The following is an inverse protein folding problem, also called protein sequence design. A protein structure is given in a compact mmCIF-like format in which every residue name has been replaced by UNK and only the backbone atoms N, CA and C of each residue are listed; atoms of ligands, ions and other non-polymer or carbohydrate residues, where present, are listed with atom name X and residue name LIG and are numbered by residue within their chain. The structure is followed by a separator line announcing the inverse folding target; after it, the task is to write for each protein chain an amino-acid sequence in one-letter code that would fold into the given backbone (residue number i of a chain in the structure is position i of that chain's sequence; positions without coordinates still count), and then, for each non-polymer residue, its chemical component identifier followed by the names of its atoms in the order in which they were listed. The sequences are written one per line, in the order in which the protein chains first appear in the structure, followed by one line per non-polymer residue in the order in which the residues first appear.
data_IF_368652188861
#
_entry.id   IF_368652188861
#
_cell.length_a   1.000
_cell.length_b   1.000
_cell.length_c   1.000
_cell.angle_alpha   90.00
_cell.angle_beta   90.00
_cell.angle_gamma   90.00
#
_symmetry.space_group_name_H-M   'P 1'
#
loop_
_entity.id
_entity.type
_entity.pdbx_description
1 polymer ?
#
# COMPACT_ATOMS: atom_id res chain seq x y z
N UNK A 1 23.68 44.90 24.81
CA UNK A 1 23.75 44.19 23.96
C UNK A 1 23.17 42.28 24.20
N UNK A 2 22.29 42.38 23.82
CA UNK A 2 21.96 41.02 22.95
C UNK A 2 20.48 41.31 22.23
N UNK A 3 20.75 40.87 20.84
CA UNK A 3 19.75 40.59 19.49
C UNK A 3 20.18 40.08 18.21
N UNK A 4 21.42 39.06 18.39
CA UNK A 4 21.46 38.89 17.18
C UNK A 4 22.00 37.25 16.61
N UNK A 5 21.87 36.36 18.12
CA UNK A 5 21.83 35.11 17.85
C UNK A 5 20.95 34.18 17.11
N UNK A 6 19.58 34.89 16.63
CA UNK A 6 18.09 34.12 16.50
C UNK A 6 18.60 34.03 15.12
N UNK A 7 19.57 34.18 14.23
CA UNK A 7 19.19 34.73 12.82
C UNK A 7 20.66 33.39 12.15
N UNK A 8 21.49 33.31 12.74
CA UNK A 8 22.49 32.04 13.03
C UNK A 8 22.78 30.95 12.84
N UNK A 9 21.64 30.25 13.91
CA UNK A 9 21.02 29.22 14.34
C UNK A 9 20.26 29.37 13.12
N UNK A 10 19.38 29.74 12.82
CA UNK A 10 18.40 29.18 11.78
C UNK A 10 18.74 29.10 10.30
N UNK A 11 20.12 29.98 10.14
CA UNK A 11 20.68 29.74 9.06
C UNK A 11 22.16 27.99 8.95
N UNK A 12 22.07 27.82 10.47
CA UNK A 12 22.90 26.46 10.50
C UNK A 12 22.26 25.20 10.82
N UNK A 13 20.58 25.35 10.97
CA UNK A 13 19.90 24.40 11.06
C UNK A 13 19.26 23.88 9.53
N UNK A 14 19.44 25.07 8.67
CA UNK A 14 19.05 24.98 7.04
C UNK A 14 19.90 24.29 6.19
N UNK A 15 21.13 24.80 6.70
CA UNK A 15 22.37 24.27 6.07
C UNK A 15 22.41 22.52 6.28
N UNK A 16 22.30 22.59 7.58
CA UNK A 16 22.57 20.93 8.30
C UNK A 16 21.18 20.03 7.63
N UNK A 17 20.23 20.11 7.49
CA UNK A 17 18.91 19.71 6.95
C UNK A 17 19.36 19.43 5.23
N UNK A 18 19.57 20.41 4.73
CA UNK A 18 20.42 20.08 3.45
C UNK A 18 21.81 19.12 3.06
N UNK A 19 22.52 19.24 3.74
CA UNK A 19 23.47 18.10 3.87
C UNK A 19 22.92 16.93 4.00
N UNK A 20 22.48 16.76 4.93
CA UNK A 20 21.32 15.43 5.45
C UNK A 20 20.69 14.88 4.25
N UNK A 21 20.32 15.86 3.50
CA UNK A 21 19.07 15.81 2.33
C UNK A 21 20.15 15.42 1.23
N UNK A 22 21.03 15.91 1.04
CA UNK A 22 22.29 15.66 0.12
C UNK A 22 22.71 14.35 0.20
N UNK A 23 23.25 13.36 1.07
CA UNK A 23 24.02 12.58 1.52
C UNK A 23 22.92 11.63 0.76
N UNK A 24 21.66 11.49 1.02
CA UNK A 24 20.50 10.53 0.69
C UNK A 24 20.01 10.68 -0.32
N UNK A 25 20.24 11.24 -1.14
CA UNK A 25 20.19 11.67 -2.31
C UNK A 25 21.23 11.30 -3.74
N UNK A 26 22.46 11.79 -3.09
CA UNK A 26 23.47 11.28 -3.48
C UNK A 26 23.51 9.54 -3.48
N UNK A 27 23.44 9.02 -2.74
CA UNK A 27 23.48 7.50 -2.61
C UNK A 27 22.00 7.04 -3.69
N UNK A 28 21.46 7.31 -3.64
CA UNK A 28 20.10 7.21 -4.61
C UNK A 28 20.65 7.74 -6.38
N UNK A 29 21.20 8.88 -6.40
CA UNK A 29 21.81 9.02 -7.66
C UNK A 29 22.65 7.86 -7.94
N UNK A 30 23.86 7.78 -7.08
CA UNK A 30 24.92 6.61 -7.40
C UNK A 30 24.28 4.93 -8.01
N UNK A 31 23.52 4.36 -6.72
CA UNK A 31 22.54 3.67 -7.44
C UNK A 31 22.39 3.58 -8.41
N UNK A 32 21.46 4.53 -9.18
CA UNK A 32 21.10 5.00 -10.35
C UNK A 32 21.84 4.71 -11.52
N UNK A 33 23.01 5.35 -10.87
CA UNK A 33 24.24 5.23 -11.97
C UNK A 33 24.43 3.52 -11.71
N UNK A 34 24.88 3.03 -11.05
CA UNK A 34 25.71 2.04 -11.13
C UNK A 34 24.73 0.85 -11.74
N UNK A 35 23.34 1.12 -11.92
CA UNK A 35 22.35 0.25 -12.12
C UNK A 35 22.81 0.53 -14.41
N UNK A 36 22.93 1.56 -14.42
CA UNK A 36 22.80 1.82 -15.63
C UNK A 36 23.72 1.75 -16.04
N UNK A 37 25.06 1.95 -15.68
CA UNK A 37 26.55 1.56 -16.05
C UNK A 37 26.89 -0.29 -15.47
N UNK A 38 25.84 -0.92 -14.88
CA UNK A 38 26.47 -2.37 -14.85
C UNK A 38 25.02 -3.14 -16.25
N UNK A 39 24.88 -2.37 -17.27
CA UNK A 39 23.97 -3.07 -17.88
C UNK A 39 22.29 -2.81 -17.29
N UNK A 40 21.52 -2.73 -16.39
CA UNK A 40 20.48 -3.14 -16.01
C UNK A 40 21.01 -4.65 -15.29
N UNK A 41 22.10 -5.17 -14.81
CA UNK A 41 22.06 -5.99 -14.04
C UNK A 41 22.02 -5.18 -12.16
N UNK A 42 21.38 -5.23 -11.66
CA UNK A 42 20.00 -5.00 -10.54
C UNK A 42 20.97 -6.06 -9.27
N UNK A 43 21.15 -6.99 -9.62
CA UNK A 43 21.93 -8.10 -8.80
C UNK A 43 23.17 -7.73 -8.26
N UNK A 44 23.80 -7.71 -8.60
CA UNK A 44 25.07 -6.80 -9.19
C UNK A 44 25.62 -5.81 -7.69
N UNK A 45 24.55 -4.84 -7.76
CA UNK A 45 24.59 -3.82 -7.71
C UNK A 45 24.20 -3.55 -6.23
N UNK A 46 23.34 -4.40 -5.91
CA UNK A 46 22.75 -4.70 -4.78
C UNK A 46 22.94 -5.37 -3.94
N UNK A 47 23.81 -6.43 -4.55
CA UNK A 47 25.05 -7.17 -3.27
C UNK A 47 26.02 -6.24 -3.11
N UNK A 48 26.90 -5.23 -3.52
CA UNK A 48 27.72 -4.48 -3.24
C UNK A 48 27.17 -3.55 -2.53
N UNK A 49 25.83 -3.14 -2.68
CA UNK A 49 25.99 -1.73 -2.10
C UNK A 49 25.16 -2.47 -0.35
N UNK A 50 24.25 -3.53 -0.36
CA UNK A 50 24.39 -4.08 0.83
C UNK A 50 26.01 -4.46 1.90
N UNK A 51 27.02 -4.47 1.03
CA UNK A 51 27.90 -5.38 1.88
C UNK A 51 28.93 -3.65 2.21
N UNK A 52 28.39 -2.24 1.60
CA UNK A 52 29.18 -1.09 1.85
C UNK A 52 28.29 -0.49 3.21
N UNK A 53 28.95 -1.49 4.17
CA UNK A 53 27.99 -0.58 5.31
C UNK A 53 28.55 0.84 5.87
N UNK A 54 29.77 1.59 5.56
CA UNK A 54 29.60 2.41 5.71
C UNK A 54 28.40 3.47 5.39
N UNK A 55 28.22 3.67 3.78
CA UNK A 55 27.52 4.20 3.06
C UNK A 55 26.28 4.22 3.63
N UNK A 56 25.58 2.91 4.29
CA UNK A 56 24.43 2.33 4.72
C UNK A 56 24.22 3.14 6.20
N UNK A 57 25.19 3.11 6.79
CA UNK A 57 24.95 3.85 7.69
C UNK A 57 25.04 5.62 8.35
N UNK A 58 26.10 6.09 7.14
CA UNK A 58 25.34 7.49 6.88
C UNK A 58 24.01 8.16 6.76
N UNK A 59 23.78 6.73 5.49
CA UNK A 59 22.08 6.89 5.38
C UNK A 59 21.21 6.72 6.04
N UNK A 60 21.24 5.73 6.92
CA UNK A 60 20.48 5.58 8.22
C UNK A 60 20.57 6.60 9.16
N UNK A 61 21.69 7.32 9.44
CA UNK A 61 22.01 8.41 10.32
C UNK A 61 21.55 9.66 9.86
N UNK A 62 21.58 10.05 8.12
CA UNK A 62 20.70 11.00 7.79
C UNK A 62 19.27 10.62 7.79
N UNK A 63 18.89 9.64 7.48
CA UNK A 63 17.51 9.90 7.62
C UNK A 63 16.94 10.11 9.02
N UNK A 64 17.55 9.24 9.74
CA UNK A 64 17.25 9.59 11.41
C UNK A 64 17.28 11.12 12.33
N UNK A 65 17.95 11.47 11.49
CA UNK A 65 18.34 13.02 12.22
C UNK A 65 17.70 13.88 11.54
N UNK A 66 16.80 13.96 10.40
CA UNK A 66 16.10 14.34 9.40
C UNK A 66 14.70 13.98 10.09
N UNK A 67 14.36 13.04 10.46
CA UNK A 67 12.78 12.80 10.68
C UNK A 67 12.96 13.49 12.28
N UNK A 68 13.75 13.24 13.08
CA UNK A 68 13.92 13.56 14.73
C UNK A 68 13.81 14.89 14.58
N UNK A 69 14.99 15.68 13.59
CA UNK A 69 14.97 16.69 14.32
C UNK A 69 14.27 17.72 13.00
N UNK A 70 14.67 17.56 11.68
CA UNK A 70 13.52 18.56 11.10
C UNK A 70 12.17 18.40 10.84
N UNK A 71 11.92 16.76 10.82
CA UNK A 71 9.94 16.56 10.27
C UNK A 71 9.27 16.58 11.44
N UNK A 72 9.47 16.63 13.01
CA UNK A 72 9.05 16.42 13.59
C UNK A 72 8.11 17.46 14.16
N UNK A 73 8.71 18.44 13.41
CA UNK A 73 8.64 20.00 14.09
C UNK A 73 6.97 20.59 13.38
N UNK A 74 6.70 19.43 12.94
CA UNK A 74 5.24 19.54 11.53
C UNK A 74 3.83 19.00 12.44
N UNK A 75 2.62 19.70 12.76
CA UNK A 75 2.43 19.20 13.37
C UNK A 75 0.83 17.64 12.92
N UNK A 76 1.25 17.70 11.85
CA UNK A 76 1.19 16.32 10.91
C UNK A 76 2.31 15.41 10.72
N UNK A 77 2.48 15.17 11.12
CA UNK A 77 3.59 14.10 10.92
C UNK A 77 3.27 13.08 9.87
N UNK A 78 3.98 12.63 9.06
CA UNK A 78 3.73 10.71 8.10
C UNK A 78 2.96 10.08 9.14
N UNK A 79 4.15 9.75 9.85
CA UNK A 79 3.84 8.58 10.92
C UNK A 79 2.37 8.95 11.83
N UNK A 80 1.84 10.06 12.15
CA UNK A 80 0.63 10.83 12.90
C UNK A 80 -0.12 10.39 11.92
N UNK A 81 -0.11 10.93 10.53
CA UNK A 81 -1.51 10.26 9.31
C UNK A 81 -1.34 8.62 9.16
N UNK A 82 -0.14 7.89 9.31
CA UNK A 82 -0.48 6.62 9.04
C UNK A 82 -0.89 6.33 10.09
N UNK A 83 -0.48 6.26 11.63
CA UNK A 83 -1.41 6.27 12.80
C UNK A 83 -2.84 5.98 13.13
N UNK A 84 -3.40 7.37 12.32
CA UNK A 84 -4.70 7.58 12.25
C UNK A 84 -5.05 6.69 11.14
N UNK A 85 -4.51 6.75 9.87
CA UNK A 85 -5.17 5.79 8.76
C UNK A 85 -5.27 5.05 8.74
N UNK A 86 -4.50 4.11 9.77
CA UNK A 86 -4.21 2.45 9.93
C UNK A 86 -5.58 2.28 11.56
N UNK A 87 -5.39 3.69 12.02
CA UNK A 87 -6.90 3.30 13.26
C UNK A 87 -7.89 3.51 12.72
N UNK A 88 -8.43 4.33 11.49
CA UNK A 88 -9.40 4.66 11.03
C UNK A 88 -9.55 3.45 10.25
N UNK A 89 -9.07 2.76 9.42
CA UNK A 89 -9.62 1.57 8.49
C UNK A 89 -9.46 0.36 9.51
N UNK A 90 -9.10 -0.20 10.40
CA UNK A 90 -9.02 -1.32 11.04
C UNK A 90 -10.04 -1.36 12.30
N UNK A 91 -9.87 -0.67 13.07
CA UNK A 91 -11.40 -0.11 14.29
C UNK A 91 -11.71 1.11 13.97
N UNK A 92 -11.72 2.13 13.21
CA UNK A 92 -13.07 2.68 12.77
C UNK A 92 -13.94 2.52 11.44
N UNK A 93 -14.06 1.13 11.62
CA UNK A 93 -15.24 0.78 10.28
C UNK A 93 -14.74 1.09 8.92
N UNK A 94 -13.39 1.69 8.49
CA UNK A 94 -13.02 2.00 7.29
C UNK A 94 -13.19 0.73 6.53
N UNK A 95 -12.54 -0.32 7.28
CA UNK A 95 -12.55 -1.96 6.30
C UNK A 95 -13.86 -2.15 6.14
N UNK A 96 -14.65 -1.92 6.75
CA UNK A 96 -16.32 -2.09 6.72
C UNK A 96 -16.78 -1.18 5.15
N UNK A 97 -16.48 -0.16 5.15
CA UNK A 97 -16.57 1.27 4.26
C UNK A 97 -15.97 0.97 3.02
N UNK A 98 -14.69 0.62 3.18
CA UNK A 98 -13.90 -0.34 1.94
C UNK A 98 -14.63 -1.68 1.69
N UNK A 99 -14.67 -2.88 2.43
CA UNK A 99 -15.33 -3.83 1.71
C UNK A 99 -17.22 -3.76 0.67
N UNK A 100 -18.12 -2.62 1.51
CA UNK A 100 -19.21 -2.27 1.21
C UNK A 100 -19.15 -1.73 -0.18
N UNK A 101 -18.20 -0.82 -0.33
CA UNK A 101 -17.72 -0.30 -1.96
C UNK A 101 -17.50 -0.97 -2.97
N UNK A 102 -16.20 -1.69 -2.57
CA UNK A 102 -16.34 -3.00 -3.84
C UNK A 102 -17.31 -4.04 -4.42
N UNK A 103 -18.39 -4.29 -2.95
CA UNK A 103 -19.15 -5.12 -3.46
C UNK A 103 -20.31 -4.46 -4.09
N UNK A 104 -20.25 -3.39 -3.83
CA UNK A 104 -20.98 -1.84 -5.31
C UNK A 104 -20.07 -1.84 -6.37
N UNK A 105 -19.04 -2.31 -6.23
CA UNK A 105 -18.35 -1.96 -7.69
C UNK A 105 -18.74 -2.86 -8.43
N UNK A 106 -18.65 -4.52 -7.35
CA UNK A 106 -18.68 -5.73 -8.41
C UNK A 106 -20.45 -5.82 -8.52
N UNK A 107 -20.97 -4.93 -8.24
CA UNK A 107 -22.44 -5.08 -8.78
C UNK A 107 -22.88 -4.43 -9.81
N UNK A 108 -22.28 -3.36 -10.10
CA UNK A 108 -22.14 -2.39 -11.40
C UNK A 108 -21.46 -2.80 -12.27
N UNK A 109 -20.55 -3.45 -11.70
CA UNK A 109 -19.99 -4.16 -13.06
C UNK A 109 -20.56 -5.48 -14.00
N UNK A 110 -21.23 -6.02 -12.88
CA UNK A 110 -22.01 -7.41 -13.41
C UNK A 110 -23.25 -6.79 -13.87
N UNK A 111 -23.88 -5.60 -13.58
CA UNK A 111 -25.32 -4.83 -14.29
C UNK A 111 -24.71 -4.49 -15.53
N UNK A 112 -23.81 -3.70 -15.62
CA UNK A 112 -23.56 -3.15 -16.89
C UNK A 112 -23.25 -4.30 -18.13
N UNK A 113 -22.44 -5.56 -17.73
CA UNK A 113 -22.23 -6.68 -18.52
C UNK A 113 -23.52 -7.11 -18.99
N UNK A 114 -24.64 -7.47 -18.08
CA UNK A 114 -25.78 -7.99 -18.87
C UNK A 114 -26.62 -6.59 -19.44
N UNK A 115 -26.55 -5.51 -19.57
CA UNK A 115 -27.32 -4.44 -20.23
C UNK A 115 -26.57 -4.65 -22.20
N UNK A 116 -25.13 -4.73 -21.47
CA UNK A 116 -24.62 -5.09 -23.48
C UNK A 116 -24.96 -6.26 -24.03
N UNK A 117 -24.81 -7.31 -23.25
CA UNK A 117 -25.42 -8.25 -23.89
C UNK A 117 -26.75 -9.02 -24.56
N UNK A 118 -27.55 -8.02 -23.79
CA UNK A 118 -29.44 -7.88 -24.42
C UNK A 118 -29.13 -6.89 -25.22
N UNK A 119 -28.60 -5.65 -25.81
CA UNK A 119 -28.78 -5.45 -27.12
C UNK A 119 -27.69 -5.98 -28.07
N UNK A 120 -27.24 -7.30 -28.00
CA UNK A 120 -27.37 -8.18 -29.18
C UNK A 120 -28.25 -9.42 -29.59
N UNK A 121 -29.08 -8.86 -29.61
CA UNK A 121 -29.95 -10.14 -29.82
C UNK A 121 -31.34 -9.41 -30.46
N UNK A 122 -30.88 -8.88 -31.05
CA UNK A 122 -31.84 -7.91 -32.02
C UNK A 122 -31.72 -7.98 -33.28
N UNK A 123 -30.63 -8.51 -34.05
CA UNK A 123 -30.43 -8.27 -35.62
C UNK A 123 -30.93 -10.20 -35.85
N UNK A 124 -31.39 -10.94 -35.95
CA UNK A 124 -31.82 -11.80 -36.98
C UNK A 124 -33.38 -12.15 -37.65
N UNK A 125 -33.32 -11.88 -38.63
CA UNK A 125 -34.23 -11.66 -39.68
C UNK A 125 -34.38 -13.28 -39.96
N UNK A 126 -35.60 -13.74 -39.96
CA UNK A 126 -36.26 -14.41 -41.18
C UNK A 126 -35.47 -15.11 -42.39
N UNK A 127 -35.70 -16.30 -43.32
CA UNK A 127 -36.29 -17.80 -42.62
C UNK A 127 -35.36 -18.41 -43.84
N UNK A 128 -35.89 -19.46 -44.12
CA UNK A 128 -36.64 -20.91 -43.83
C UNK A 128 -36.19 -22.08 -43.57
N UNK A 129 -36.93 -23.06 -43.39
CA UNK A 129 -37.33 -24.60 -42.71
C UNK A 129 -36.29 -25.62 -43.33
N UNK A 130 -35.74 -26.69 -42.52
CA UNK A 130 -35.50 -27.95 -41.83
C UNK A 130 -35.91 -28.92 -43.73
N UNK A 131 -34.52 -29.99 -44.08
CA UNK A 131 -34.48 -31.28 -43.46
C UNK A 131 -33.77 -31.30 -42.86
N UNK A 132 -34.11 -32.05 -41.54
CA UNK A 132 -34.29 -33.38 -41.28
C UNK A 132 -35.34 -33.39 -40.02
N UNK A 133 -36.64 -34.05 -40.19
CA UNK A 133 -36.93 -33.82 -38.77
C UNK A 133 -37.22 -34.86 -37.91
N UNK A 134 -36.42 -34.44 -36.88
CA UNK A 134 -35.84 -34.57 -35.77
C UNK A 134 -36.07 -33.79 -34.64
N UNK A 135 -37.49 -33.68 -33.82
CA UNK A 135 -38.15 -33.10 -32.94
C UNK A 135 -36.83 -32.94 -31.61
N UNK A 136 -35.46 -32.29 -31.37
CA UNK A 136 -34.72 -32.24 -30.67
C UNK A 136 -36.09 -31.42 -29.08
N UNK A 137 -36.34 -31.95 -28.61
CA UNK A 137 -37.64 -31.61 -27.54
C UNK A 137 -36.31 -31.34 -26.21
N UNK A 138 -35.83 -30.20 -26.04
CA UNK A 138 -34.91 -29.64 -25.27
C UNK A 138 -35.84 -29.01 -24.01
N UNK A 139 -36.77 -30.44 -23.67
CA UNK A 139 -37.41 -29.64 -21.97
C UNK A 139 -35.83 -30.11 -21.14
N UNK A 140 -35.08 -28.85 -20.67
CA UNK A 140 -34.11 -28.65 -19.32
C UNK A 140 -33.74 -26.95 -19.64
N UNK A 141 -35.25 -27.08 -18.66
CA UNK A 141 -35.38 -25.99 -17.43
C UNK A 141 -34.29 -24.98 -17.18
N UNK A 142 -34.41 -23.66 -16.97
CA UNK A 142 -33.56 -22.75 -16.46
C UNK A 142 -32.91 -23.20 -14.78
N UNK A 143 -31.23 -23.90 -15.69
CA UNK A 143 -30.25 -23.55 -14.73
C UNK A 143 -29.50 -22.04 -14.71
N UNK A 144 -30.27 -21.19 -13.57
CA UNK A 144 -29.50 -20.48 -13.33
C UNK A 144 -28.20 -20.73 -12.41
N UNK A 145 -27.25 -20.56 -13.12
CA UNK A 145 -25.76 -20.21 -12.52
C UNK A 145 -25.79 -19.70 -11.86
N UNK A 146 -26.49 -19.75 -10.41
CA UNK A 146 -25.97 -18.96 -8.97
C UNK A 146 -24.96 -19.68 -8.82
N UNK A 147 -23.76 -19.57 -9.51
CA UNK A 147 -22.57 -19.01 -8.70
C UNK A 147 -21.84 -18.01 -8.49
N UNK A 148 -22.30 -17.32 -7.44
CA UNK A 148 -22.41 -16.54 -6.50
C UNK A 148 -21.73 -17.01 -5.29
N UNK A 149 -21.57 -17.99 -4.79
CA UNK A 149 -21.07 -18.42 -3.38
C UNK A 149 -19.59 -17.64 -2.81
N UNK A 150 -19.12 -17.07 -3.75
CA UNK A 150 -17.32 -16.74 -3.62
C UNK A 150 -17.79 -15.21 -3.17
N UNK A 151 -18.56 -14.78 -3.20
CA UNK A 151 -18.80 -12.93 -2.57
C UNK A 151 -19.44 -13.06 -0.90
N UNK A 152 -20.37 -13.94 -1.17
CA UNK A 152 -20.85 -14.28 0.30
C UNK A 152 -20.00 -14.72 1.10
N UNK A 153 -19.05 -16.17 0.52
CA UNK A 153 -18.41 -16.74 1.67
C UNK A 153 -17.09 -15.94 1.69
N UNK A 154 -16.70 -15.34 0.61
CA UNK A 154 -15.55 -14.24 1.44
C UNK A 154 -15.71 -13.14 2.09
N UNK A 155 -17.36 -12.40 2.39
CA UNK A 155 -17.84 -11.45 3.05
C UNK A 155 -18.09 -12.23 4.63
N UNK A 156 -18.45 -13.37 4.81
CA UNK A 156 -18.61 -14.56 5.39
C UNK A 156 -17.23 -14.85 6.26
N UNK A 157 -15.73 -15.25 5.52
CA UNK A 157 -14.97 -15.57 5.70
C UNK A 157 -14.08 -14.21 6.37
N UNK A 158 -14.66 -13.16 6.00
CA UNK A 158 -14.21 -11.81 6.12
C UNK A 158 -14.94 -11.25 7.37
N UNK A 159 -15.94 -11.31 7.36
CA UNK A 159 -17.02 -11.40 8.99
C UNK A 159 -16.43 -12.17 9.79
N UNK A 160 -15.85 -13.63 9.80
CA UNK A 160 -15.70 -14.63 10.66
C UNK A 160 -13.89 -13.90 11.34
N UNK A 161 -13.16 -13.59 10.44
CA UNK A 161 -11.98 -13.13 10.74
C UNK A 161 -12.48 -12.07 11.18
N UNK A 162 -13.13 -11.33 11.50
CA UNK A 162 -13.74 -9.84 11.79
C UNK A 162 -14.62 -9.84 13.12
N UNK A 163 -14.94 -10.88 13.65
CA UNK A 163 -16.12 -11.17 14.56
C UNK A 163 -15.39 -11.88 15.83
N UNK A 164 -13.83 -12.06 15.67
CA UNK A 164 -13.33 -11.48 16.52
C UNK A 164 -12.67 -10.38 16.36
N UNK A 165 -12.60 -9.38 16.41
CA UNK A 165 -12.11 -8.02 16.37
C UNK A 165 -10.74 -8.51 17.54
N UNK A 166 -9.73 -7.33 16.82
CA UNK A 166 -8.27 -8.20 17.69
C UNK A 166 -8.84 -7.89 19.07
N UNK A 167 -9.26 -9.05 20.10
CA UNK A 167 -10.19 -8.76 20.92
C UNK A 167 -8.69 -8.68 21.99
N UNK A 168 -9.15 -7.08 22.12
CA UNK A 168 -8.21 -6.32 23.64
C UNK A 168 -6.48 -6.64 23.08
N UNK A 169 -6.12 -5.85 21.59
CA UNK A 169 -4.58 -5.94 21.56
C UNK A 169 -4.35 -4.74 20.69
N UNK A 170 -2.89 -4.72 20.53
CA UNK A 170 -2.16 -3.88 19.42
C UNK A 170 -3.03 -4.30 18.07
N UNK A 171 -2.60 -3.77 17.08
CA UNK A 171 -2.34 -3.62 15.86
C UNK A 171 -1.12 -4.11 15.33
N UNK A 172 -0.76 -5.15 14.62
CA UNK A 172 0.36 -6.14 14.33
C UNK A 172 1.05 -5.11 13.19
N UNK A 173 1.89 -4.47 13.14
CA UNK A 173 2.42 -3.29 12.26
C UNK A 173 4.10 -4.07 11.89
N UNK A 174 4.10 -4.07 10.45
CA UNK A 174 5.57 -4.45 10.12
C UNK A 174 6.06 -3.38 8.95
N UNK A 175 7.07 -2.19 9.74
CA UNK A 175 7.60 -1.04 9.33
C UNK A 175 9.13 -1.78 8.41
N UNK A 176 8.57 -1.77 7.00
CA UNK A 176 10.07 -2.24 6.12
C UNK A 176 10.37 -0.88 5.66
N UNK A 177 11.90 -1.06 5.89
CA UNK A 177 12.82 0.44 5.44
C UNK A 177 12.77 1.42 6.62
N UNK A 178 12.16 1.36 7.51
CA UNK A 178 12.10 1.50 8.71
C UNK A 178 12.90 2.50 9.48
N UNK A 179 13.91 2.45 9.47
CA UNK A 179 15.64 2.94 9.94
C UNK A 179 15.61 3.14 10.96
N UNK A 180 14.59 3.63 11.72
CA UNK A 180 14.18 3.90 13.01
C UNK A 180 13.11 3.44 14.03
N UNK A 181 12.34 2.87 13.30
CA UNK A 181 10.85 2.24 13.77
C UNK A 181 10.21 3.73 14.54
N UNK A 182 9.77 4.70 14.08
CA UNK A 182 8.84 5.64 14.87
C UNK A 182 7.62 4.54 15.13
N UNK A 183 7.08 3.86 14.75
CA UNK A 183 5.30 3.33 15.62
C UNK A 183 6.14 2.37 17.35
N UNK A 184 6.96 2.31 17.35
CA UNK A 184 7.65 1.71 18.82
C UNK A 184 6.90 2.28 19.69
N UNK A 185 6.91 3.30 19.47
CA UNK A 185 6.18 5.05 20.68
C UNK A 185 4.56 4.91 20.18
N UNK A 186 4.16 4.10 19.59
CA UNK A 186 2.53 3.87 19.42
C UNK A 186 1.88 2.95 20.01
N UNK A 187 1.32 2.94 21.30
CA UNK A 187 0.38 2.03 22.28
C UNK A 187 -0.11 1.11 21.57
N UNK A 188 -0.73 1.44 20.14
CA UNK A 188 -1.79 0.89 19.57
C UNK A 188 -1.04 -0.06 18.47
N UNK A 189 0.37 -0.01 18.42
CA UNK A 189 1.05 -1.06 17.44
C UNK A 189 2.13 -1.37 18.59
N UNK A 190 2.03 -2.78 17.81
CA UNK A 190 2.84 -3.74 17.99
C UNK A 190 3.54 -4.39 16.85
N UNK A 191 4.64 -2.84 16.49
CA UNK A 191 5.45 -3.00 15.23
C UNK A 191 6.68 -3.49 15.35
N UNK A 192 6.58 -4.15 14.24
CA UNK A 192 8.47 -4.54 14.21
C UNK A 192 8.99 -3.89 13.07
N UNK A 193 10.19 -3.43 13.07
CA UNK A 193 10.77 -2.62 12.23
C UNK A 193 11.83 -3.24 11.25
N UNK A 194 12.39 -3.50 9.98
CA UNK A 194 12.96 -4.32 9.56
C UNK A 194 13.85 -3.12 8.21
N UNK A 195 15.06 -3.16 8.25
CA UNK A 195 15.70 -2.20 7.48
C UNK A 195 17.17 -2.72 7.12
N UNK A 196 17.74 -2.65 5.68
CA UNK A 196 19.26 -3.01 5.67
C UNK A 196 20.20 -2.19 6.67
N UNK A 197 20.05 -1.26 7.58
CA UNK A 197 20.98 -0.67 8.32
C UNK A 197 20.52 0.18 9.09
N UNK A 198 19.57 -0.38 10.48
CA UNK A 198 19.28 0.24 11.47
C UNK A 198 19.86 1.66 11.85
N UNK A 199 19.38 2.66 11.64
CA UNK A 199 19.75 3.63 12.68
C UNK A 199 20.01 3.52 13.78
N UNK A 200 21.45 3.14 14.66
CA UNK A 200 21.65 2.73 15.45
C UNK A 200 22.17 4.25 16.26
N UNK A 201 21.33 4.62 17.92
CA UNK A 201 21.57 5.84 18.66
C UNK A 201 22.87 5.61 18.88
#
# INVERSE_FOLDING_TARGET
MALHHGSEDNQDLKEHHQQLAAEIKGLHKQLRRAYRENGGDYVSVWNRHAQDHESLQRYAQAMHLLATQHWASHPDTRIQWCRRTALEYFMGGGMRRALEKDARRRLRSSCVQKDKCADQKKDQGYCPENADGKTWNSSHSATLDKHEPHAEILMENIQENISSPPTEGCLRLLDVGSCYNPFLECPEFESIGIDLCPATE
#
